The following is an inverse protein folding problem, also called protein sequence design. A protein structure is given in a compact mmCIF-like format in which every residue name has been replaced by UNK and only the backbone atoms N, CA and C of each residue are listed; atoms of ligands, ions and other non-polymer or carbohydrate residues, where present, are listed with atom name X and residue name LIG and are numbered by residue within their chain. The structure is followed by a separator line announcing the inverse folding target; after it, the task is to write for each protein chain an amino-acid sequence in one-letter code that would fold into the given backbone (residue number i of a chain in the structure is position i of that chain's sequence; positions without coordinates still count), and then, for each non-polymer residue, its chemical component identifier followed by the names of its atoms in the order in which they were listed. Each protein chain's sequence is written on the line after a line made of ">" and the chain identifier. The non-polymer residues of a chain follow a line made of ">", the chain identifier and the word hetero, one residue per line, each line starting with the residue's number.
data_IF_421587304547
#
_entry.id   IF_421587304547
#
_cell.length_a   1.000
_cell.length_b   1.000
_cell.length_c   1.000
_cell.angle_alpha   90.00
_cell.angle_beta   90.00
_cell.angle_gamma   90.00
#
_symmetry.space_group_name_H-M   'P 1'
#
loop_
_entity.id
_entity.type
_entity.pdbx_description
1 polymer ?
#
# COMPACT_ATOMS: atom_id res chain seq x y z
N UNK A 1 -14.10 26.43 -13.73
CA UNK A 1 -13.03 25.77 -12.73
C UNK A 1 -14.01 25.33 -11.80
N UNK A 2 -14.27 24.14 -11.28
CA UNK A 2 -15.38 23.47 -10.53
C UNK A 2 -13.95 22.71 -9.09
N UNK A 3 -13.78 23.84 -8.20
CA UNK A 3 -13.09 22.92 -7.08
C UNK A 3 -13.66 22.02 -6.61
N UNK A 4 -13.43 20.51 -6.89
CA UNK A 4 -13.34 19.81 -6.32
C UNK A 4 -12.58 19.94 -4.52
N UNK A 5 -14.07 19.63 -3.89
CA UNK A 5 -14.67 19.71 -2.59
C UNK A 5 -13.53 17.87 -2.17
N UNK A 6 -12.57 18.35 -1.03
CA UNK A 6 -12.02 16.93 -0.80
C UNK A 6 -12.97 16.41 0.06
N UNK A 7 -12.95 15.08 -0.12
CA UNK A 7 -13.82 14.21 0.89
C UNK A 7 -13.02 13.63 1.74
N UNK A 8 -13.04 13.56 3.21
CA UNK A 8 -12.01 12.63 3.77
C UNK A 8 -12.53 11.23 3.68
N UNK A 9 -11.70 10.56 3.42
CA UNK A 9 -11.96 8.69 3.23
C UNK A 9 -12.24 8.38 4.61
N UNK A 10 -13.62 7.39 4.37
CA UNK A 10 -13.91 6.61 5.92
C UNK A 10 -13.77 5.61 5.29
N UNK A 11 -13.17 5.02 6.40
CA UNK A 11 -12.99 3.00 5.93
C UNK A 11 -14.59 2.55 5.96
N UNK A 12 -14.57 1.62 4.89
CA UNK A 12 -15.54 1.13 4.88
C UNK A 12 -15.79 -0.71 5.73
N UNK A 13 -16.67 -1.42 5.98
CA UNK A 13 -16.60 -2.61 7.27
C UNK A 13 -15.74 -3.53 6.60
N UNK A 14 -15.46 -3.62 5.12
CA UNK A 14 -14.90 -4.31 4.48
C UNK A 14 -13.44 -4.14 4.67
N UNK A 15 -12.79 -3.08 4.85
CA UNK A 15 -11.64 -2.66 5.43
C UNK A 15 -11.20 -2.66 6.76
N UNK A 16 -11.99 -2.50 7.33
CA UNK A 16 -11.88 -3.05 8.87
C UNK A 16 -11.88 -4.48 8.66
N UNK A 17 -12.41 -5.76 8.35
CA UNK A 17 -12.30 -6.69 8.57
C UNK A 17 -10.74 -7.24 7.17
N UNK A 18 -10.61 -6.97 6.42
CA UNK A 18 -9.07 -7.17 6.01
C UNK A 18 -7.96 -6.49 6.96
N UNK A 19 -8.30 -5.49 7.57
CA UNK A 19 -7.45 -4.57 8.59
C UNK A 19 -6.98 -5.75 9.53
N UNK A 20 -7.87 -6.18 10.37
CA UNK A 20 -7.94 -7.53 11.40
C UNK A 20 -7.12 -8.09 11.02
N UNK A 21 -7.30 -8.83 9.70
CA UNK A 21 -6.99 -10.22 9.04
C UNK A 21 -4.96 -9.72 8.88
N UNK A 22 -4.85 -8.75 8.85
CA UNK A 22 -3.39 -8.64 8.77
C UNK A 22 -2.90 -8.59 9.95
N UNK A 23 -3.65 -8.25 10.67
CA UNK A 23 -2.53 -8.55 12.42
C UNK A 23 -2.22 -9.97 12.83
N UNK A 24 -3.32 -11.02 11.99
CA UNK A 24 -3.09 -11.82 13.34
C UNK A 24 -3.27 -13.37 12.87
N UNK A 25 -2.96 -13.27 11.03
CA UNK A 25 -2.96 -14.53 10.63
C UNK A 25 -1.65 -14.30 9.18
N UNK A 26 -0.88 -15.40 9.32
CA UNK A 26 -0.04 -15.56 8.59
C UNK A 26 -0.18 -16.14 7.34
N UNK A 27 -1.30 -17.44 7.49
CA UNK A 27 -1.79 -18.04 6.19
C UNK A 27 -2.42 -17.04 5.45
N UNK A 28 -2.64 -16.78 5.74
CA UNK A 28 -3.68 -15.39 4.65
C UNK A 28 -2.83 -13.87 4.35
N UNK A 29 -1.87 -13.91 5.06
CA UNK A 29 -1.54 -12.47 4.56
C UNK A 29 -0.69 -11.86 3.29
N UNK A 30 -0.16 -12.89 2.55
CA UNK A 30 -0.09 -12.64 1.04
C UNK A 30 -1.00 -12.15 0.34
N UNK A 31 -2.10 -12.69 0.33
CA UNK A 31 -3.97 -12.56 -0.48
C UNK A 31 -4.41 -11.31 0.07
N UNK A 32 -3.94 -11.14 1.51
CA UNK A 32 -4.52 -9.66 2.30
C UNK A 32 -3.57 -8.45 1.87
N UNK A 33 -2.38 -8.87 1.85
CA UNK A 33 -1.00 -7.53 1.02
C UNK A 33 -1.23 -7.60 -0.38
N UNK A 34 -1.79 -8.75 -0.98
CA UNK A 34 -1.97 -8.82 -2.39
C UNK A 34 -2.87 -7.89 -2.52
N UNK A 35 -4.23 -7.73 -2.14
CA UNK A 35 -5.43 -7.05 -2.02
C UNK A 35 -5.53 -5.53 -1.78
N UNK A 36 -4.65 -5.08 -1.12
CA UNK A 36 -4.68 -4.10 -0.24
C UNK A 36 -3.61 -3.32 -1.01
N UNK A 37 -2.48 -4.25 -2.14
CA UNK A 37 -1.75 -3.63 -3.34
C UNK A 37 -2.44 -3.03 -4.67
N UNK A 38 -3.65 -3.68 -4.47
CA UNK A 38 -4.59 -3.44 -5.54
C UNK A 38 -5.66 -1.66 -5.40
N UNK A 39 -5.99 -1.98 -3.84
CA UNK A 39 -6.31 -0.71 -3.26
C UNK A 39 -5.56 0.38 -3.52
N UNK A 40 -4.41 0.42 -2.97
CA UNK A 40 -3.52 1.32 -2.83
C UNK A 40 -3.16 1.92 -4.38
N UNK A 41 -3.11 1.00 -5.04
CA UNK A 41 -2.67 1.51 -6.40
C UNK A 41 -3.80 2.19 -7.09
N UNK A 42 -5.33 1.34 -6.61
CA UNK A 42 -6.55 2.56 -7.44
C UNK A 42 -6.98 4.07 -6.90
N UNK A 43 -6.43 3.64 -4.99
CA UNK A 43 -6.28 5.25 -4.50
C UNK A 43 -5.13 5.91 -4.93
N UNK A 44 -4.66 5.21 -5.72
CA UNK A 44 -2.97 6.37 -5.88
C UNK A 44 -2.92 6.78 -7.61
N UNK A 45 -3.61 5.76 -8.04
CA UNK A 45 -4.16 6.17 -9.95
C UNK A 45 -4.59 7.54 -10.53
N UNK A 46 -5.92 7.91 -8.91
CA UNK A 46 -6.85 8.91 -9.16
C UNK A 46 -6.11 10.10 -9.06
N UNK A 47 -4.83 10.32 -7.99
CA UNK A 47 -4.01 11.76 -8.03
C UNK A 47 -2.33 11.53 -8.82
N UNK A 48 -2.26 11.05 -9.17
CA UNK A 48 -1.38 11.36 -10.18
C UNK A 48 -1.79 11.50 -11.83
N UNK A 49 -0.77 12.47 -11.99
CA UNK A 49 -0.71 13.13 -13.12
C UNK A 49 0.40 12.79 -14.35
N UNK A 50 1.25 11.51 -14.26
CA UNK A 50 2.08 11.43 -14.78
C UNK A 50 1.34 9.87 -15.36
N UNK A 51 0.76 9.47 -16.68
CA UNK A 51 0.40 8.73 -17.39
C UNK A 51 1.29 7.39 -17.03
N UNK A 52 2.60 7.49 -17.27
CA UNK A 52 3.37 6.60 -17.26
C UNK A 52 3.65 5.81 -15.53
N UNK A 53 3.46 7.16 -14.77
CA UNK A 53 3.53 6.17 -13.50
C UNK A 53 2.27 5.51 -13.25
N UNK A 54 1.00 5.83 -13.60
CA UNK A 54 -0.24 5.62 -13.42
C UNK A 54 -0.42 3.90 -14.06
N UNK A 55 0.36 3.86 -15.11
CA UNK A 55 0.56 2.77 -15.96
C UNK A 55 1.33 1.82 -15.39
N UNK A 56 2.49 2.19 -14.56
CA UNK A 56 3.51 1.22 -13.70
C UNK A 56 2.65 0.83 -12.73
N UNK A 57 1.42 1.02 -11.97
CA UNK A 57 1.19 0.60 -10.84
C UNK A 57 -0.13 -0.46 -10.66
N UNK A 58 -0.51 -0.99 -12.32
CA UNK A 58 -1.20 -1.94 -12.89
C UNK A 58 -0.97 -2.91 -13.43
N UNK A 59 -1.22 -4.74 -13.26
CA UNK A 59 -0.94 -5.44 -14.64
C UNK A 59 -1.41 -4.98 -15.72
N UNK A 60 -0.97 -5.10 -17.05
CA UNK A 60 -1.66 -5.14 -18.23
C UNK A 60 -3.35 -6.74 -18.26
N UNK A 61 -4.65 -6.51 -18.62
CA UNK A 61 -5.79 -7.21 -17.93
C UNK A 61 -5.27 -8.48 -18.58
N UNK A 62 -4.11 -8.80 -19.45
CA UNK A 62 -3.98 -10.62 -20.17
C UNK A 62 -3.05 -10.95 -20.15
N UNK A 63 -2.63 -10.48 -18.80
CA UNK A 63 -1.76 -11.71 -17.96
C UNK A 63 -2.39 -12.56 -16.89
N UNK A 64 -2.79 -13.65 -17.29
CA UNK A 64 -2.87 -14.81 -16.50
C UNK A 64 -2.61 -14.97 -15.05
N UNK A 65 -2.16 -14.10 -13.45
CA UNK A 65 -1.92 -14.35 -12.65
C UNK A 65 -1.88 -16.04 -11.72
N UNK A 66 -0.62 -16.23 -11.56
CA UNK A 66 -1.02 -17.18 -10.96
C UNK A 66 -1.43 -17.24 -9.45
N UNK A 67 -1.13 -15.91 -9.02
CA UNK A 67 -2.41 -15.73 -7.65
C UNK A 67 -3.87 -15.61 -7.86
N UNK A 68 -4.25 -15.87 -8.95
CA UNK A 68 -5.48 -15.69 -9.27
C UNK A 68 -6.29 -17.39 -10.04
N UNK A 69 -4.62 -18.18 -9.62
CA UNK A 69 -5.83 -19.38 -9.99
C UNK A 69 -5.82 -20.50 -8.94
N UNK A 70 -5.93 -20.20 -7.44
CA UNK A 70 -6.16 -20.69 -6.44
C UNK A 70 -6.32 -20.12 -5.32
N UNK A 71 -8.11 -20.36 -4.50
CA UNK A 71 -8.40 -19.65 -3.26
C UNK A 71 -8.22 -18.59 -2.74
N UNK A 72 -7.32 -17.63 -4.03
CA UNK A 72 -6.81 -15.95 -3.28
C UNK A 72 -8.51 -15.15 -2.67
N UNK A 73 -8.38 -14.01 -1.94
CA UNK A 73 -9.14 -13.35 -1.68
C UNK A 73 -9.84 -12.81 -2.59
N UNK A 74 -9.17 -12.53 -4.12
CA UNK A 74 -9.94 -11.81 -5.13
C UNK A 74 -10.49 -12.82 -6.36
N UNK A 75 -10.04 -14.23 -5.94
CA UNK A 75 -11.04 -14.98 -6.56
C UNK A 75 -12.65 -14.94 -6.16
N UNK A 76 -12.93 -14.85 -5.24
CA UNK A 76 -13.67 -14.73 -4.21
C UNK A 76 -14.90 -13.48 -4.87
N UNK A 77 -13.77 -12.22 -4.94
CA UNK A 77 -14.51 -10.82 -5.33
C UNK A 77 -14.07 -10.16 -6.45
N UNK A 78 -14.05 -11.04 -8.01
CA UNK A 78 -14.30 -10.50 -9.11
C UNK A 78 -15.20 -9.34 -9.30
N UNK A 79 -16.01 -9.47 -8.53
CA UNK A 79 -17.55 -8.39 -8.99
C UNK A 79 -17.54 -7.30 -8.87
N UNK A 80 -15.92 -6.70 -8.07
CA UNK A 80 -15.83 -5.61 -7.47
C UNK A 80 -15.04 -4.38 -8.52
N UNK A 81 -14.98 -4.38 -9.73
CA UNK A 81 -13.54 -3.93 -10.19
C UNK A 81 -11.95 -3.75 -9.43
N UNK A 82 -11.67 -4.42 -8.73
CA UNK A 82 -10.37 -4.63 -8.02
C UNK A 82 -9.72 -4.49 -9.09
N UNK A 83 -8.76 -3.28 -9.47
CA UNK A 83 -7.47 -3.37 -10.35
C UNK A 83 -6.34 -4.43 -9.63
N UNK A 84 -5.90 -4.81 -10.78
CA UNK A 84 -4.16 -6.32 -10.23
C UNK A 84 -3.56 -4.92 -10.19
N UNK A 85 -2.71 -5.37 -9.15
CA UNK A 85 -1.52 -4.47 -8.62
C UNK A 85 -0.41 -4.94 -9.55
N UNK A 86 0.55 -3.95 -10.11
CA UNK A 86 1.79 -4.71 -10.17
C UNK A 86 2.50 -5.25 -9.57
N UNK A 87 3.49 -6.15 -9.78
CA UNK A 87 4.14 -6.70 -8.91
C UNK A 87 5.25 -5.59 -7.82
N UNK A 88 5.44 -4.37 -8.54
CA UNK A 88 6.66 -3.31 -7.82
C UNK A 88 5.17 -2.96 -7.00
N UNK A 89 4.38 -2.53 -7.11
CA UNK A 89 3.22 -2.11 -6.20
C UNK A 89 3.31 -3.36 -4.90
N UNK A 90 2.79 -4.32 -4.85
CA UNK A 90 3.12 -5.61 -4.07
C UNK A 90 4.09 -5.94 -3.65
N UNK A 91 5.57 -5.46 -3.73
CA UNK A 91 6.63 -6.03 -3.20
C UNK A 91 6.93 -4.95 -2.35
N UNK A 92 6.75 -3.44 -3.06
CA UNK A 92 6.36 -2.23 -1.87
C UNK A 92 5.79 -2.17 -0.73
N UNK A 93 4.71 -2.83 -0.72
CA UNK A 93 3.65 -3.03 -0.05
C UNK A 93 3.99 -4.28 0.96
N UNK A 94 4.23 -5.17 0.53
CA UNK A 94 5.07 -6.53 0.83
C UNK A 94 6.31 -6.30 2.08
N UNK A 95 7.34 -5.23 1.39
CA UNK A 95 8.38 -4.81 2.28
C UNK A 95 8.20 -3.80 3.14
N UNK A 96 6.61 -3.21 3.37
CA UNK A 96 6.64 -1.69 4.21
C UNK A 96 5.94 -2.57 5.53
N UNK A 97 5.15 -3.48 5.23
CA UNK A 97 4.67 -4.42 5.94
C UNK A 97 5.73 -5.14 6.86
N UNK A 98 6.38 -5.98 6.33
CA UNK A 98 7.87 -6.48 7.24
C UNK A 98 8.35 -5.79 7.98
N UNK A 99 8.24 -4.26 7.51
CA UNK A 99 9.05 -3.35 8.30
C UNK A 99 8.24 -2.57 9.85
N UNK A 100 7.14 -2.57 9.11
CA UNK A 100 6.17 -1.64 10.55
C UNK A 100 5.81 -3.09 11.47
N UNK A 101 5.73 -4.30 10.98
CA UNK A 101 5.57 -5.52 12.10
C UNK A 101 7.08 -5.42 13.09
N UNK A 102 8.16 -5.26 12.21
CA UNK A 102 9.39 -5.56 13.11
C UNK A 102 9.55 -4.23 14.11
N UNK A 103 8.37 -3.34 13.54
CA UNK A 103 8.43 -1.78 14.51
C UNK A 103 7.09 -1.87 15.71
N UNK A 104 6.15 -3.23 15.51
CA UNK A 104 5.12 -3.44 16.34
C UNK A 104 5.08 -2.73 17.68
N UNK A 105 6.30 -3.52 18.32
CA UNK A 105 6.53 -3.22 20.21
C UNK A 105 6.60 -1.75 20.68
N UNK A 106 7.10 -1.04 19.33
CA UNK A 106 7.76 0.29 19.49
C UNK A 106 6.63 1.50 18.96
N UNK A 107 5.69 0.59 17.97
CA UNK A 107 4.67 1.63 17.64
C UNK A 107 3.35 2.19 18.28
N UNK A 108 3.94 3.23 18.94
CA UNK A 108 2.76 4.06 19.68
C UNK A 108 2.03 4.99 18.85
N UNK A 109 2.33 5.87 17.91
CA UNK A 109 1.94 6.63 16.66
C UNK A 109 2.28 6.44 15.88
N UNK A 110 1.67 7.21 15.01
CA UNK A 110 2.47 7.12 13.13
C UNK A 110 2.92 8.56 13.55
N UNK A 111 3.79 8.58 14.25
CA UNK A 111 5.12 9.49 13.90
C UNK A 111 6.00 9.74 12.53
N UNK A 112 6.30 10.73 12.15
CA UNK A 112 7.19 11.42 11.08
C UNK A 112 8.07 10.35 10.98
N UNK A 113 9.27 10.52 12.20
CA UNK A 113 10.30 10.19 12.35
C UNK A 113 10.69 8.50 11.80
N UNK A 114 9.67 8.14 12.16
CA UNK A 114 9.02 6.12 12.42
C UNK A 114 8.92 6.10 10.70
N UNK A 115 7.97 6.97 10.25
CA UNK A 115 7.15 6.63 9.04
C UNK A 115 8.52 6.79 7.88
N UNK A 116 9.51 7.99 8.00
CA UNK A 116 10.49 8.55 7.42
C UNK A 116 11.92 7.38 7.37
N UNK A 117 11.85 6.50 8.74
CA UNK A 117 12.76 5.73 8.52
C UNK A 117 12.25 4.46 8.18
N UNK A 118 10.91 3.88 8.07
CA UNK A 118 10.59 3.14 7.00
C UNK A 118 10.37 3.44 5.87
N UNK A 119 10.19 4.08 5.30
CA UNK A 119 10.53 4.67 3.89
C UNK A 119 11.99 4.61 3.23
N UNK A 120 12.68 5.34 4.38
CA UNK A 120 14.21 5.06 3.79
C UNK A 120 14.56 3.37 4.12
N UNK A 121 13.98 2.33 4.67
CA UNK A 121 14.25 1.13 4.86
C UNK A 121 13.58 0.86 3.05
N UNK A 122 12.19 0.74 3.13
CA UNK A 122 11.71 0.50 1.94
C UNK A 122 12.23 0.59 0.85
N UNK A 123 12.52 2.22 0.39
CA UNK A 123 13.16 2.79 -0.13
C UNK A 123 14.55 1.86 -0.78
N UNK A 124 15.43 1.71 -0.17
CA UNK A 124 16.21 0.82 -0.47
C UNK A 124 16.29 -0.86 -0.75
N UNK A 125 15.50 -1.25 0.14
CA UNK A 125 15.11 -2.69 -0.16
C UNK A 125 14.44 -2.84 -1.93
N UNK A 126 14.05 -1.66 -1.78
CA UNK A 126 12.56 -2.06 -3.43
C UNK A 126 13.22 -1.12 -4.50
N UNK A 127 13.66 -0.36 -4.23
CA UNK A 127 14.06 0.68 -5.13
C UNK A 127 14.93 0.07 -6.93
N UNK A 128 16.05 -0.86 -6.26
CA UNK A 128 16.79 -1.43 -7.81
C UNK A 128 16.04 -2.72 -8.27
N UNK A 129 14.92 -3.17 -7.86
CA UNK A 129 14.56 -3.88 -8.32
C UNK A 129 12.99 -3.63 -8.36
N UNK A 130 12.05 -2.91 -8.67
CA UNK A 130 10.86 -2.37 -8.97
C UNK A 130 10.84 -0.87 -9.90
N UNK A 131 9.83 -1.25 -10.36
CA UNK A 131 9.20 0.02 -11.71
C UNK A 131 10.39 -0.15 -12.52
N UNK A 132 11.01 -1.16 -13.01
CA UNK A 132 12.32 -0.69 -14.06
C UNK A 132 12.12 -0.42 -15.29
N UNK A 133 10.44 -0.29 -15.70
CA UNK A 133 9.49 0.05 -17.05
C UNK A 133 9.63 2.00 -16.71
N UNK A 134 9.48 2.46 -15.75
CA UNK A 134 9.94 3.74 -15.27
C UNK A 134 11.38 4.08 -15.02
N UNK A 135 12.70 3.46 -15.56
CA UNK A 135 13.81 3.74 -14.82
C UNK A 135 14.04 4.77 -15.90
N UNK A 136 13.76 4.79 -17.26
CA UNK A 136 14.33 5.65 -18.58
C UNK A 136 13.50 7.04 -18.30
N UNK A 137 11.95 6.26 -18.19
CA UNK A 137 11.38 7.71 -17.68
C UNK A 137 11.60 8.56 -17.12
N UNK A 138 11.68 7.69 -15.74
CA UNK A 138 12.46 9.10 -14.64
C UNK A 138 13.38 9.54 -14.88
N UNK A 139 14.44 9.03 -15.47
CA UNK A 139 16.22 9.17 -16.03
C UNK A 139 15.34 10.68 -16.68
N UNK A 140 14.35 10.22 -17.67
CA UNK A 140 14.34 11.77 -18.43
C UNK A 140 13.41 13.07 -17.88
N UNK A 141 12.37 12.76 -17.08
CA UNK A 141 11.65 13.51 -16.46
C UNK A 141 12.54 14.61 -15.82
N UNK A 142 13.49 13.96 -14.39
CA UNK A 142 14.58 14.37 -13.58
C UNK A 142 15.12 15.43 -14.16
N UNK A 143 15.45 15.26 -15.81
CA UNK A 143 17.13 16.58 -16.62
C UNK A 143 16.32 17.73 -16.28
N UNK A 144 14.83 18.28 -16.08
CA UNK A 144 14.11 19.81 -16.28
C UNK A 144 13.76 20.10 -14.76
N UNK A 145 13.95 19.44 -13.65
CA UNK A 145 13.17 19.63 -12.61
C UNK A 145 14.67 20.10 -11.80
N UNK A 146 14.86 21.11 -11.09
CA UNK A 146 15.54 21.69 -10.43
C UNK A 146 15.16 21.96 -8.56
N UNK A 147 14.62 21.03 -8.39
CA UNK A 147 14.86 20.20 -7.26
C UNK A 147 14.94 18.62 -7.30
N UNK A 148 16.34 18.26 -7.20
CA UNK A 148 16.96 16.98 -7.72
C UNK A 148 16.68 15.97 -6.28
N UNK A 149 15.69 16.52 -5.51
CA UNK A 149 15.21 15.43 -4.24
C UNK A 149 14.39 14.49 -4.24
N UNK A 150 13.86 13.84 -5.34
CA UNK A 150 12.71 12.71 -5.07
C UNK A 150 12.72 12.36 -6.72
N UNK A 151 13.13 10.73 -7.67
CA UNK A 151 12.85 10.62 -8.47
C UNK A 151 11.27 9.99 -8.53
N UNK A 152 10.94 9.95 -10.20
CA UNK A 152 9.05 9.16 -9.96
C UNK A 152 9.26 8.02 -9.32
N UNK A 153 10.35 6.67 -9.04
CA UNK A 153 9.94 5.71 -8.80
C UNK A 153 10.29 6.17 -6.83
N UNK A 154 10.74 7.10 -6.82
CA UNK A 154 10.99 7.74 -5.25
C UNK A 154 10.05 8.41 -4.53
N UNK A 155 8.96 9.00 -5.75
CA UNK A 155 7.85 9.32 -5.10
C UNK A 155 6.38 8.04 -5.14
N UNK A 156 6.33 7.69 -6.44
CA UNK A 156 5.80 6.42 -5.84
C UNK A 156 5.87 5.26 -4.99
N UNK A 157 7.15 5.30 -4.34
CA UNK A 157 7.75 4.04 -3.55
C UNK A 157 6.90 5.27 -2.38
N UNK A 158 6.79 5.83 -1.82
CA UNK A 158 6.77 7.07 -0.64
C UNK A 158 5.47 6.93 -0.69
N UNK A 159 4.51 7.23 -1.76
CA UNK A 159 3.18 7.39 -1.55
C UNK A 159 2.12 5.97 -0.67
N UNK A 160 3.03 4.70 -1.60
CA UNK A 160 2.28 3.58 -1.71
C UNK A 160 2.85 2.78 0.20
N UNK A 161 4.00 3.20 0.17
CA UNK A 161 4.72 3.53 1.87
C UNK A 161 3.49 4.14 2.97
N UNK A 162 3.84 5.66 2.47
CA UNK A 162 2.59 5.87 3.48
C UNK A 162 0.87 5.66 3.32
N UNK A 163 0.49 5.30 1.86
CA UNK A 163 -1.19 4.83 1.95
C UNK A 163 -1.01 3.52 2.96
N UNK A 164 -0.15 2.65 2.88
CA UNK A 164 0.09 1.46 3.59
C UNK A 164 -0.36 1.96 5.09
N UNK A 165 0.86 2.03 5.40
CA UNK A 165 1.23 2.41 6.82
C UNK A 165 0.03 2.96 7.71
N UNK A 166 -1.05 3.90 6.73
CA UNK A 166 -2.22 4.60 6.83
C UNK A 166 -3.11 3.14 7.65
N UNK A 167 -3.48 2.46 6.52
CA UNK A 167 -4.15 1.39 6.89
C UNK A 167 -3.72 0.88 8.19
N UNK A 168 -2.79 0.10 7.92
CA UNK A 168 -1.90 -0.57 9.36
C UNK A 168 -2.02 -0.06 10.28
N UNK A 169 -1.63 1.09 10.98
CA UNK A 169 -2.18 2.10 11.83
C UNK A 169 -2.98 1.81 12.39
N UNK A 170 -4.11 2.20 11.31
CA UNK A 170 -6.10 2.27 11.60
C UNK A 170 -6.66 0.66 12.58
N UNK A 171 -5.79 0.56 11.48
CA UNK A 171 -6.43 -1.56 12.01
C UNK A 171 -5.65 -1.44 13.58
N UNK A 172 -4.44 -1.66 13.67
CA UNK A 172 -3.81 -2.03 14.64
C UNK A 172 -4.67 -0.89 15.97
N UNK A 173 -4.88 0.13 15.65
CA UNK A 173 -5.69 1.22 16.89
C UNK A 173 -7.13 0.15 17.19
N UNK A 174 -7.90 -0.03 15.97
CA UNK A 174 -9.19 -1.21 16.38
C UNK A 174 -9.24 -2.54 17.03
N UNK A 175 -7.79 -3.33 16.56
CA UNK A 175 -7.32 -4.29 17.35
C UNK A 175 -7.24 -3.78 18.62
N UNK A 176 -6.60 -2.80 19.07
CA UNK A 176 -6.44 -2.53 20.44
C UNK A 176 -7.29 -2.49 21.52
N UNK A 177 -8.11 -1.73 20.71
CA UNK A 177 -9.20 -1.03 21.61
C UNK A 177 -10.35 -2.43 21.51
N UNK A 178 -11.01 -3.46 20.58
CA UNK A 178 -11.41 -4.45 20.46
C UNK A 178 -11.00 -5.32 22.20
N UNK A 179 -9.33 -5.20 22.16
CA UNK A 179 -8.92 -6.28 23.19
C UNK A 179 -9.24 -5.70 24.69
N UNK A 180 -8.99 -4.62 24.48
CA UNK A 180 -9.00 -3.34 25.83
C UNK A 180 -10.96 -3.85 26.10
N UNK A 181 -11.64 -3.55 25.36
CA UNK A 181 -13.17 -4.02 25.50
C UNK A 181 -13.47 -5.41 26.12
N UNK A 182 -12.51 -6.29 25.11
CA UNK A 182 -13.03 -7.72 26.00
C UNK A 182 -12.39 -7.92 27.14
N UNK A 183 -11.38 -7.06 27.48
CA UNK A 183 -10.72 -7.34 28.97
C UNK A 183 -11.99 -6.86 30.07
N UNK A 184 -12.57 -5.78 29.79
CA UNK A 184 -13.29 -4.55 30.70
C UNK A 184 -14.71 -5.58 31.00
N UNK A 185 -15.17 -6.53 30.00
CA UNK A 185 -15.98 -7.35 30.03
C UNK A 185 -15.74 -9.18 31.13
N UNK A 186 -14.95 -9.19 31.12
CA UNK A 186 -14.51 -10.50 31.90
C UNK A 186 -14.22 -10.19 33.41
N UNK A 187 -14.35 -8.71 33.67
CA UNK A 187 -14.50 -8.41 35.04
C UNK A 187 -15.61 -7.70 35.58
#
# INVERSE_FOLDING_TARGET
>A
MTMMQYVPYVPDEQDKQVSDMLVTSTAWRPDALFYISGFVANKFCKTLKCPDCVAALFEPPDEIHEHCKTTSLLSCKRTGKLFIPSPSVVKVVTSTDNFARQQLNSWTSLEKRKTDKIFSDVLQATKPCTFDKLFEHSRQCHILDQHMRDDHISILIRHIVNCYLKLFFISLEEFIQSVLLKKTKLL
#
